data_IF_857149167195
#
_entry.id   IF_857149167195
#
_cell.length_a   1.000
_cell.length_b   1.000
_cell.length_c   1.000
_cell.angle_alpha   90.00
_cell.angle_beta   90.00
_cell.angle_gamma   90.00
#
_symmetry.space_group_name_H-M   'P 1'
#
loop_
_entity.id
_entity.type
_entity.pdbx_description
1 polymer ?
#
# COMPACT_ATOMS: atom_id res chain seq x y z
N UNK A 1 16.37 5.08 -61.32
CA UNK A 1 16.13 5.41 -59.98
C UNK A 1 14.64 4.49 -59.95
N UNK A 2 15.33 3.52 -59.46
CA UNK A 2 14.58 2.06 -59.29
C UNK A 2 13.71 2.15 -58.08
N UNK A 3 12.05 2.26 -58.40
CA UNK A 3 11.34 2.32 -56.98
C UNK A 3 11.20 1.49 -56.48
N UNK A 4 11.55 0.97 -55.55
CA UNK A 4 11.26 -0.58 -55.00
C UNK A 4 10.17 -0.37 -54.21
N UNK A 5 8.45 -0.85 -54.94
CA UNK A 5 7.62 -1.25 -53.98
C UNK A 5 7.86 -2.01 -53.18
N UNK A 6 7.73 -1.85 -51.80
CA UNK A 6 8.17 -2.71 -50.87
C UNK A 6 6.65 -3.11 -50.65
N UNK A 7 6.01 -4.78 -50.79
CA UNK A 7 5.00 -5.17 -50.67
C UNK A 7 4.43 -5.32 -49.13
N UNK A 8 3.06 -4.00 -48.90
CA UNK A 8 3.31 -4.10 -47.45
C UNK A 8 2.94 -5.33 -46.81
N UNK A 9 3.84 -6.15 -46.48
CA UNK A 9 3.96 -7.00 -45.25
C UNK A 9 3.28 -6.90 -43.96
N UNK A 10 1.95 -7.48 -43.70
CA UNK A 10 1.43 -6.98 -42.38
C UNK A 10 1.73 -7.58 -41.49
N UNK A 11 2.77 -8.27 -41.03
CA UNK A 11 4.00 -8.65 -40.01
C UNK A 11 4.88 -7.14 -39.54
N UNK A 12 5.66 -6.85 -41.02
CA UNK A 12 6.50 -5.66 -40.63
C UNK A 12 5.82 -4.28 -40.18
N UNK A 13 4.79 -4.46 -41.19
CA UNK A 13 3.48 -3.64 -40.29
C UNK A 13 2.93 -3.68 -39.01
N UNK A 14 2.81 -4.61 -38.20
CA UNK A 14 2.52 -5.14 -37.45
C UNK A 14 3.65 -4.53 -36.22
N UNK A 15 4.67 -5.31 -36.50
CA UNK A 15 6.18 -5.06 -35.67
C UNK A 15 6.44 -3.45 -35.36
N UNK A 16 6.18 -2.65 -36.63
CA UNK A 16 6.88 -0.96 -36.82
C UNK A 16 5.82 -0.72 -35.23
N UNK A 17 4.20 -0.93 -35.76
CA UNK A 17 3.86 0.22 -34.97
C UNK A 17 3.68 -0.64 -33.59
N UNK A 18 4.29 -1.90 -33.27
CA UNK A 18 3.67 -2.00 -31.95
C UNK A 18 5.18 -1.52 -31.26
N UNK A 19 6.54 -1.31 -31.96
CA UNK A 19 6.99 -0.93 -31.42
C UNK A 19 7.16 0.53 -31.07
N UNK A 20 6.35 1.57 -31.77
CA UNK A 20 6.34 2.63 -30.99
C UNK A 20 5.07 2.61 -30.45
N UNK A 21 4.29 2.36 -30.41
CA UNK A 21 3.31 1.75 -29.03
C UNK A 21 1.70 2.08 -29.18
N UNK A 22 1.73 1.90 -30.35
CA UNK A 22 0.04 2.39 -31.26
C UNK A 22 -0.30 0.99 -31.38
N UNK A 23 -0.08 -0.23 -31.13
CA UNK A 23 -0.79 -1.31 -30.79
C UNK A 23 -1.66 -1.55 -29.73
N UNK A 24 -1.39 -1.16 -28.92
CA UNK A 24 -2.52 -1.07 -27.61
C UNK A 24 -3.44 -0.26 -27.57
N UNK A 25 -3.66 0.91 -28.44
CA UNK A 25 -4.70 1.67 -28.20
C UNK A 25 -5.62 2.06 -29.41
N UNK A 26 -5.29 1.36 -30.45
CA UNK A 26 -6.78 1.31 -31.52
C UNK A 26 -7.87 1.38 -31.07
N UNK A 27 -8.24 0.50 -30.43
CA UNK A 27 -9.98 0.72 -30.17
C UNK A 27 -9.99 2.03 -29.70
N UNK A 28 -9.91 2.15 -28.30
CA UNK A 28 -9.77 3.86 -28.01
C UNK A 28 -10.14 4.87 -28.74
N UNK A 29 -8.98 4.93 -29.48
CA UNK A 29 -8.94 5.92 -30.60
C UNK A 29 -9.48 5.66 -31.78
N UNK A 30 -9.96 4.44 -32.57
CA UNK A 30 -10.96 4.18 -33.33
C UNK A 30 -12.33 4.91 -32.91
N UNK A 31 -12.85 3.85 -31.33
CA UNK A 31 -14.02 4.71 -30.94
C UNK A 31 -14.11 6.22 -31.11
N UNK A 32 -13.18 6.52 -30.12
CA UNK A 32 -13.28 8.06 -29.87
C UNK A 32 -13.55 8.90 -31.54
N UNK A 33 -13.22 8.34 -32.84
CA UNK A 33 -13.15 9.00 -33.78
C UNK A 33 -14.76 8.65 -34.57
N UNK A 34 -14.90 7.45 -34.33
CA UNK A 34 -16.28 6.65 -34.45
C UNK A 34 -17.35 7.97 -33.91
N UNK A 35 -17.29 7.96 -32.50
CA UNK A 35 -18.04 8.73 -31.80
C UNK A 35 -18.16 9.85 -31.65
N UNK A 36 -16.92 11.19 -32.05
CA UNK A 36 -16.57 12.48 -32.24
C UNK A 36 -17.70 12.84 -31.61
N UNK A 37 -19.05 12.85 -32.43
CA UNK A 37 -20.28 14.30 -32.09
C UNK A 37 -21.48 13.34 -31.07
N UNK A 38 -21.00 12.07 -30.82
CA UNK A 38 -22.39 11.49 -30.27
C UNK A 38 -22.53 11.07 -29.09
N UNK A 39 -23.62 11.38 -28.27
CA UNK A 39 -23.61 11.76 -26.81
C UNK A 39 -24.08 9.88 -26.33
N UNK A 40 -24.55 9.31 -27.09
CA UNK A 40 -24.47 8.12 -26.99
C UNK A 40 -23.51 7.38 -27.64
N UNK A 41 -22.70 6.20 -27.10
CA UNK A 41 -22.25 5.23 -28.14
C UNK A 41 -23.54 4.20 -28.07
N UNK A 42 -23.19 3.59 -29.37
CA UNK A 42 -24.12 2.49 -30.56
C UNK A 42 -23.58 0.93 -30.40
N UNK A 43 -24.10 0.21 -30.73
CA UNK A 43 -23.55 -1.18 -31.30
C UNK A 43 -22.52 -1.04 -32.47
N UNK A 44 -23.33 0.59 -33.32
CA UNK A 44 -22.76 0.25 -34.95
C UNK A 44 -21.75 0.91 -34.65
N UNK A 45 -21.40 2.14 -33.88
CA UNK A 45 -19.93 2.85 -33.76
C UNK A 45 -19.05 1.67 -32.88
N UNK A 46 -19.44 0.58 -31.91
CA UNK A 46 -18.61 -0.43 -31.63
C UNK A 46 -18.24 -0.94 -32.50
N UNK A 47 -18.78 -1.62 -33.53
CA UNK A 47 -19.02 -2.29 -34.58
C UNK A 47 -17.93 -1.97 -35.56
N UNK A 48 -17.82 -0.67 -35.90
CA UNK A 48 -17.13 0.06 -36.88
C UNK A 48 -15.54 0.21 -36.10
N UNK A 49 -15.59 0.54 -34.76
CA UNK A 49 -14.63 0.89 -33.91
C UNK A 49 -13.67 -1.05 -33.96
N UNK A 50 -13.98 -1.99 -33.54
CA UNK A 50 -13.55 -2.99 -33.69
C UNK A 50 -13.27 -3.27 -34.82
N UNK A 51 -13.74 -3.46 -36.01
CA UNK A 51 -13.45 -3.19 -37.67
C UNK A 51 -11.72 -2.69 -38.07
N UNK A 52 -11.51 -1.23 -37.21
CA UNK A 52 -10.86 -0.22 -37.65
C UNK A 52 -9.31 -1.16 -36.94
N UNK A 53 -9.80 -1.39 -35.48
CA UNK A 53 -9.04 -2.01 -34.54
C UNK A 53 -8.57 -3.71 -34.82
N UNK A 54 -9.38 -4.13 -35.35
CA UNK A 54 -9.12 -5.56 -36.22
C UNK A 54 -8.96 -6.27 -34.85
N UNK A 55 -9.94 -6.38 -33.80
CA UNK A 55 -10.55 -7.08 -32.64
C UNK A 55 -12.05 -7.29 -32.69
N UNK A 56 -12.56 -8.26 -32.28
CA UNK A 56 -14.03 -8.53 -32.50
C UNK A 56 -14.26 -9.23 -30.75
N UNK A 57 -15.60 -8.33 -30.26
CA UNK A 57 -16.28 -8.51 -29.22
C UNK A 57 -17.59 -9.56 -29.34
N UNK A 58 -18.08 -10.39 -28.32
CA UNK A 58 -19.72 -10.89 -28.28
C UNK A 58 -20.54 -9.92 -28.32
N UNK A 59 -21.07 -10.01 -28.60
CA UNK A 59 -23.02 -8.89 -28.63
C UNK A 59 -23.14 -9.28 -27.03
N UNK A 60 -22.89 -10.14 -26.34
CA UNK A 60 -22.44 -9.91 -24.44
C UNK A 60 -21.56 -8.89 -24.06
N UNK A 61 -19.99 -9.07 -24.58
CA UNK A 61 -18.94 -7.88 -23.87
C UNK A 61 -19.23 -6.70 -24.67
N UNK A 62 -19.95 -6.56 -25.91
CA UNK A 62 -20.48 -4.93 -26.40
C UNK A 62 -21.37 -4.70 -25.68
N UNK A 63 -22.73 -5.36 -24.95
CA UNK A 63 -23.46 -4.82 -23.79
C UNK A 63 -22.78 -4.15 -22.92
N UNK A 64 -21.82 -5.04 -22.60
CA UNK A 64 -21.49 -4.88 -21.16
C UNK A 64 -20.46 -3.37 -21.39
N UNK A 65 -20.00 -2.94 -22.74
CA UNK A 65 -18.74 -2.18 -22.76
C UNK A 65 -19.90 -0.99 -22.77
N UNK A 66 -21.42 -1.07 -23.48
CA UNK A 66 -22.37 0.14 -23.95
C UNK A 66 -22.44 0.49 -22.20
N UNK A 67 -23.11 -0.20 -21.49
CA UNK A 67 -23.71 -0.16 -20.36
C UNK A 67 -22.73 0.31 -19.29
N UNK A 68 -21.06 0.26 -19.20
CA UNK A 68 -20.23 0.88 -18.71
C UNK A 68 -20.17 2.47 -19.03
N UNK A 69 -20.24 2.16 -20.52
CA UNK A 69 -20.08 4.08 -21.34
C UNK A 69 -21.02 4.88 -20.60
N UNK A 70 -21.99 4.11 -21.32
CA UNK A 70 -23.55 5.27 -21.26
C UNK A 70 -24.64 4.96 -20.10
N UNK A 71 -24.18 4.14 -19.29
CA UNK A 71 -24.93 4.12 -17.99
C UNK A 71 -24.80 5.54 -16.80
N UNK A 72 -25.13 5.19 -15.54
CA UNK A 72 -25.27 6.05 -14.20
C UNK A 72 -23.74 5.90 -13.80
N UNK A 73 -23.36 4.89 -14.08
CA UNK A 73 -21.49 4.56 -13.07
C UNK A 73 -20.80 4.65 -14.31
N UNK A 74 -20.64 5.61 -15.34
CA UNK A 74 -20.27 5.83 -16.36
C UNK A 74 -19.04 6.55 -15.69
N UNK A 75 -17.59 6.68 -16.30
CA UNK A 75 -16.45 7.22 -15.46
C UNK A 75 -16.80 8.51 -16.73
N UNK A 76 -16.94 9.06 -17.18
CA UNK A 76 -17.02 10.28 -18.25
C UNK A 76 -17.27 11.62 -17.62
N UNK A 77 -18.60 12.01 -16.82
CA UNK A 77 -18.64 12.77 -15.91
C UNK A 77 -17.36 13.17 -14.94
N UNK A 78 -16.79 12.34 -14.44
CA UNK A 78 -15.75 11.99 -13.35
C UNK A 78 -14.65 12.75 -14.39
N UNK A 79 -14.45 12.16 -15.55
CA UNK A 79 -13.28 13.26 -16.58
C UNK A 79 -13.51 14.24 -16.59
N UNK A 80 -15.02 14.50 -17.16
CA UNK A 80 -14.89 16.36 -17.29
C UNK A 80 -14.94 17.19 -16.07
N UNK A 81 -15.23 16.75 -14.55
CA UNK A 81 -14.99 16.93 -13.60
C UNK A 81 -13.48 17.31 -13.78
N UNK A 82 -12.48 16.25 -13.75
CA UNK A 82 -11.32 16.79 -13.68
C UNK A 82 -10.34 17.43 -14.54
N UNK A 83 -11.08 17.51 -15.99
CA UNK A 83 -10.53 18.46 -16.95
C UNK A 83 -11.05 19.75 -16.33
N UNK A 84 -12.30 19.64 -15.99
CA UNK A 84 -12.29 21.48 -15.41
C UNK A 84 -12.31 21.80 -14.61
N UNK A 85 -11.33 21.31 -13.92
CA UNK A 85 -11.00 21.32 -12.00
C UNK A 85 -9.14 22.86 -12.61
N UNK A 86 -9.03 22.52 -13.85
CA UNK A 86 -7.64 23.87 -14.40
C UNK A 86 -6.57 23.57 -13.88
N UNK A 87 -6.15 22.44 -13.06
CA UNK A 87 -5.01 21.69 -12.80
C UNK A 87 -3.91 22.28 -13.76
N UNK A 88 -3.43 23.32 -13.60
CA UNK A 88 -2.02 23.55 -14.48
C UNK A 88 -0.98 23.12 -13.65
N UNK A 89 0.28 23.62 -14.29
CA UNK A 89 2.10 23.21 -13.87
C UNK A 89 2.28 23.39 -12.88
N UNK A 90 1.46 25.45 -12.55
CA UNK A 90 1.74 25.51 -11.21
C UNK A 90 1.52 25.28 -9.73
N UNK A 91 0.16 24.16 -10.38
CA UNK A 91 -0.81 23.73 -9.26
C UNK A 91 0.09 22.82 -8.52
N UNK A 92 0.48 23.11 -7.38
CA UNK A 92 0.76 22.06 -5.97
C UNK A 92 0.46 21.05 -5.73
N UNK A 93 1.16 19.83 -6.08
CA UNK A 93 0.20 18.51 -6.08
C UNK A 93 -0.11 18.45 -4.32
N UNK A 94 -1.07 17.44 -4.14
CA UNK A 94 -1.61 16.90 -2.90
C UNK A 94 -0.36 16.19 -2.13
N UNK A 95 -0.03 16.74 -1.21
CA UNK A 95 0.92 16.41 -0.39
C UNK A 95 0.26 15.76 1.50
N UNK A 96 -1.22 15.80 0.98
CA UNK A 96 -1.96 15.03 2.29
C UNK A 96 -2.98 14.41 1.85
N UNK A 97 -3.15 13.37 2.14
CA UNK A 97 -3.79 12.30 2.22
C UNK A 97 -4.96 12.50 2.93
N UNK A 98 -6.34 12.48 2.68
CA UNK A 98 -7.40 12.74 3.55
C UNK A 98 -8.04 11.20 3.64
N UNK A 99 -8.17 10.41 4.34
CA UNK A 99 -8.86 8.74 3.97
C UNK A 99 -10.29 8.88 4.18
N UNK A 100 -10.94 10.33 4.88
CA UNK A 100 -12.23 9.93 5.45
C UNK A 100 -12.82 10.62 4.61
N UNK A 101 -14.21 9.66 4.24
CA UNK A 101 -15.00 9.73 2.37
C UNK A 101 -15.74 10.62 3.33
N UNK A 102 -16.38 11.28 2.07
CA UNK A 102 -17.24 12.62 2.13
C UNK A 102 -18.77 12.29 3.36
N UNK A 103 -18.94 13.09 4.36
CA UNK A 103 -20.07 12.85 4.96
C UNK A 103 -19.76 11.48 5.89
N UNK A 104 -18.25 11.45 6.01
CA UNK A 104 -17.93 10.31 7.30
C UNK A 104 -17.33 11.59 8.40
N UNK A 105 -17.43 11.01 9.62
CA UNK A 105 -16.66 11.45 10.99
C UNK A 105 -16.16 10.77 11.55
N UNK A 106 -14.70 10.76 12.03
CA UNK A 106 -14.13 10.38 12.89
C UNK A 106 -14.45 10.13 14.59
N UNK A 107 -14.20 8.29 14.86
CA UNK A 107 -14.90 8.70 16.55
C UNK A 107 -14.09 9.59 16.86
N UNK A 108 -14.28 10.59 17.66
CA UNK A 108 -13.59 11.34 19.25
C UNK A 108 -13.42 11.32 20.19
N UNK A 109 -14.41 9.96 20.43
CA UNK A 109 -14.24 9.58 21.68
C UNK A 109 -13.17 9.10 22.51
N UNK A 110 -12.55 9.74 23.45
CA UNK A 110 -11.35 8.87 24.23
C UNK A 110 -11.93 7.46 24.84
N UNK A 111 -11.48 6.54 24.63
CA UNK A 111 -11.31 5.25 24.99
C UNK A 111 -10.28 5.07 25.72
N UNK A 112 -10.65 4.78 27.35
CA UNK A 112 -9.14 4.22 27.85
C UNK A 112 -8.67 2.65 27.96
N UNK A 113 -6.96 2.61 27.38
CA UNK A 113 -6.64 1.52 27.07
C UNK A 113 -6.74 0.39 28.13
N UNK A 114 -7.59 -0.31 28.15
CA UNK A 114 -7.52 -1.06 29.06
C UNK A 114 -6.68 -2.45 28.33
N UNK A 115 -6.03 -2.84 29.51
CA UNK A 115 -5.07 -4.01 29.45
C UNK A 115 -5.58 -5.46 30.16
N UNK A 116 -5.44 -6.27 28.88
CA UNK A 116 -6.18 -8.03 29.67
C UNK A 116 -5.14 -8.75 30.60
N UNK A 117 -5.55 -8.70 31.98
CA UNK A 117 -4.81 -9.30 32.82
C UNK A 117 -4.37 -10.76 32.15
N UNK A 118 -2.84 -10.80 32.74
CA UNK A 118 -2.18 -11.81 31.92
C UNK A 118 -1.87 -12.61 33.33
N UNK A 119 -2.05 -13.68 33.43
CA UNK A 119 -1.31 -14.81 34.12
C UNK A 119 0.16 -15.34 34.35
N UNK A 120 1.02 -15.01 34.91
CA UNK A 120 2.23 -15.13 34.97
C UNK A 120 2.71 -15.90 36.15
N UNK A 121 3.26 -16.68 35.55
CA UNK A 121 4.04 -17.07 37.54
C UNK A 121 5.66 -17.37 37.36
N UNK A 122 6.21 -16.48 38.57
CA UNK A 122 7.65 -16.48 38.44
C UNK A 122 8.38 -17.89 38.04
N UNK A 123 9.29 -17.94 36.84
CA UNK A 123 9.71 -18.94 36.24
C UNK A 123 10.94 -19.01 37.82
N UNK A 124 11.72 -20.80 37.09
CA UNK A 124 12.42 -21.51 37.99
C UNK A 124 13.98 -20.99 37.73
N UNK A 125 14.35 -20.65 36.65
CA UNK A 125 15.55 -20.42 36.15
C UNK A 125 15.64 -19.27 35.42
N UNK A 126 16.69 -18.70 35.70
CA UNK A 126 17.34 -17.06 34.83
C UNK A 126 16.77 -17.35 33.34
N UNK A 127 17.37 -18.66 32.50
CA UNK A 127 17.42 -18.41 31.20
C UNK A 127 15.82 -18.32 30.60
N UNK A 128 15.07 -18.95 31.40
CA UNK A 128 13.07 -18.95 31.18
C UNK A 128 12.43 -17.96 31.24
N UNK A 129 13.37 -16.55 32.68
CA UNK A 129 12.61 -15.65 32.92
C UNK A 129 13.07 -14.60 31.75
N UNK A 130 14.51 -14.78 31.15
CA UNK A 130 15.02 -13.71 29.82
C UNK A 130 14.46 -13.92 28.80
N UNK A 131 14.14 -15.03 28.41
CA UNK A 131 12.92 -15.41 27.07
C UNK A 131 11.21 -14.73 27.08
N UNK A 132 11.52 -14.65 28.44
CA UNK A 132 9.61 -14.10 29.00
C UNK A 132 9.18 -12.61 28.37
N UNK A 133 8.08 -12.34 27.75
CA UNK A 133 7.63 -11.44 26.98
C UNK A 133 7.75 -10.26 27.93
N UNK A 134 7.80 -9.18 27.31
CA UNK A 134 7.76 -7.89 28.03
C UNK A 134 6.22 -7.41 28.55
N UNK A 135 5.63 -7.84 28.08
CA UNK A 135 3.90 -7.85 28.57
C UNK A 135 3.91 -8.86 30.09
N UNK A 136 4.36 -10.17 30.06
CA UNK A 136 4.92 -10.79 31.11
C UNK A 136 6.04 -10.58 32.54
N UNK A 137 6.88 -10.02 31.57
CA UNK A 137 8.37 -9.28 32.59
C UNK A 137 7.62 -7.76 33.30
N UNK A 138 6.75 -7.33 32.54
CA UNK A 138 5.68 -5.77 33.04
C UNK A 138 4.83 -6.65 34.00
N UNK A 139 4.77 -7.61 34.37
CA UNK A 139 3.91 -7.80 35.42
C UNK A 139 4.49 -8.25 36.62
N UNK A 140 5.23 -9.28 36.28
CA UNK A 140 6.12 -9.91 37.44
C UNK A 140 7.00 -8.64 38.01
N UNK A 141 7.13 -7.35 37.51
CA UNK A 141 7.89 -6.40 38.08
C UNK A 141 6.19 -5.12 38.43
N UNK A 142 5.23 -5.13 38.55
CA UNK A 142 4.23 -4.51 38.75
C UNK A 142 3.63 -5.39 40.22
N UNK A 143 3.58 -7.09 40.18
CA UNK A 143 3.62 -7.65 41.28
C UNK A 143 4.65 -8.03 42.12
N UNK A 144 5.56 -6.94 41.55
CA UNK A 144 6.95 -6.87 42.52
C UNK A 144 7.74 -8.98 42.69
N UNK A 145 7.31 -9.48 42.22
CA UNK A 145 7.89 -10.84 42.05
C UNK A 145 9.74 -10.55 41.55
N UNK A 146 9.73 -9.52 40.59
CA UNK A 146 10.90 -9.31 40.53
C UNK A 146 11.16 -8.14 40.91
N UNK A 147 12.28 -7.34 41.01
CA UNK A 147 13.05 -5.86 41.11
C UNK A 147 13.77 -6.01 39.57
N UNK A 148 13.57 -4.13 38.96
CA UNK A 148 13.93 -3.97 37.90
C UNK A 148 15.63 -3.93 37.84
N UNK A 149 16.32 -3.76 39.16
CA UNK A 149 17.69 -4.13 39.33
C UNK A 149 18.28 -5.53 39.20
N UNK A 150 17.19 -6.38 39.42
CA UNK A 150 17.78 -7.94 39.13
C UNK A 150 17.52 -8.50 37.67
N UNK A 151 16.75 -8.03 37.13
CA UNK A 151 16.09 -7.85 35.83
C UNK A 151 17.54 -7.58 34.65
N UNK A 152 17.67 -6.20 35.20
CA UNK A 152 18.76 -5.27 34.37
C UNK A 152 19.90 -6.31 34.61
N UNK A 153 20.31 -6.74 36.09
CA UNK A 153 21.78 -7.52 36.24
C UNK A 153 21.77 -8.97 35.64
N UNK A 154 21.08 -9.77 35.57
CA UNK A 154 20.25 -10.71 34.45
C UNK A 154 21.03 -10.05 33.12
N UNK A 155 20.11 -9.38 32.53
CA UNK A 155 20.62 -8.98 31.08
C UNK A 155 21.98 -8.60 30.64
N UNK A 156 22.57 -7.49 32.22
CA UNK A 156 23.98 -7.17 31.69
C UNK A 156 25.02 -8.73 31.85
N UNK A 157 24.40 -9.56 32.70
CA UNK A 157 25.44 -10.77 32.66
C UNK A 157 25.40 -11.24 31.22
N UNK A 158 24.15 -11.49 30.89
CA UNK A 158 23.91 -12.23 29.17
C UNK A 158 24.69 -11.64 28.23
N UNK A 159 24.50 -10.23 28.51
CA UNK A 159 25.17 -9.13 27.54
C UNK A 159 26.71 -9.68 27.23
N UNK A 160 27.63 -9.96 28.59
CA UNK A 160 28.89 -10.14 29.14
C UNK A 160 28.54 -11.59 28.53
N UNK A 161 28.51 -12.49 28.75
CA UNK A 161 28.43 -14.10 27.97
C UNK A 161 28.29 -13.78 26.40
N UNK A 162 27.64 -13.56 25.89
CA UNK A 162 27.25 -13.22 24.57
C UNK A 162 27.80 -12.82 23.80
N UNK A 163 27.86 -11.44 23.98
CA UNK A 163 28.51 -10.18 22.91
C UNK A 163 30.22 -11.00 22.54
N UNK A 164 31.09 -12.00 23.12
CA UNK A 164 32.01 -12.25 22.62
C UNK A 164 32.01 -12.99 21.29
N UNK A 165 30.68 -13.97 21.61
CA UNK A 165 29.98 -14.85 19.95
C UNK A 165 29.64 -14.01 19.47
N UNK A 166 28.46 -13.31 19.95
CA UNK A 166 27.46 -12.65 18.50
C UNK A 166 28.01 -11.27 18.09
N UNK A 167 29.42 -10.57 18.84
CA UNK A 167 29.15 -9.01 18.26
C UNK A 167 28.33 -8.29 18.10
N UNK A 168 27.30 -7.95 19.30
CA UNK A 168 25.53 -7.42 18.80
C UNK A 168 25.81 -6.39 20.10
N UNK A 169 26.63 -6.14 20.60
CA UNK A 169 26.97 -4.72 21.73
C UNK A 169 28.36 -4.13 20.79
N UNK A 170 27.66 -2.45 21.04
CA UNK A 170 29.35 -1.76 20.57
C UNK A 170 29.86 -0.86 21.90
N UNK A 171 28.69 -0.83 22.48
CA UNK A 171 29.00 0.15 23.82
C UNK A 171 28.26 -0.33 24.95
N UNK A 172 28.55 -0.67 26.07
CA UNK A 172 27.73 -1.61 26.84
C UNK A 172 27.98 -0.20 28.50
N UNK A 173 26.91 0.20 28.24
CA UNK A 173 26.42 1.42 29.52
C UNK A 173 26.51 1.00 30.75
N UNK A 174 26.81 0.04 31.36
CA UNK A 174 26.06 -0.36 32.70
C UNK A 174 25.72 0.18 33.99
N UNK A 175 26.58 1.59 33.87
CA UNK A 175 26.60 2.67 34.84
C UNK A 175 25.24 3.22 34.71
N UNK A 176 24.69 3.85 33.65
CA UNK A 176 23.43 4.07 32.97
C UNK A 176 22.31 3.28 33.10
N UNK A 177 22.65 1.69 33.11
CA UNK A 177 21.05 0.91 32.97
C UNK A 177 21.40 0.76 34.79
N UNK A 178 22.04 0.26 35.73
CA UNK A 178 22.09 -0.12 36.88
C UNK A 178 21.48 1.82 37.62
N UNK A 179 21.67 2.63 36.97
CA UNK A 179 21.36 3.51 38.10
C UNK A 179 19.78 3.83 37.45
N UNK A 180 19.52 3.78 36.11
CA UNK A 180 17.59 3.57 35.44
C UNK A 180 17.06 2.53 36.60
N UNK A 181 17.22 1.24 36.37
CA UNK A 181 17.06 0.42 37.34
C UNK A 181 16.89 0.79 38.40
N UNK A 182 18.01 1.45 39.46
CA UNK A 182 17.46 0.89 40.96
C UNK A 182 15.97 2.52 40.88
N UNK A 183 16.36 3.88 39.98
CA UNK A 183 15.06 4.42 39.81
C UNK A 183 14.10 4.24 39.61
N UNK A 184 13.72 3.20 38.91
CA UNK A 184 12.76 2.58 38.71
C UNK A 184 12.23 1.77 39.60
N UNK A 185 13.12 1.22 40.39
CA UNK A 185 12.51 0.20 42.12
C UNK A 185 12.14 0.93 42.81
N UNK A 186 12.38 2.73 42.72
CA UNK A 186 11.83 3.39 44.09
C UNK A 186 10.46 4.03 43.46
N UNK A 187 10.02 4.32 42.51
CA UNK A 187 8.88 4.59 41.47
C UNK A 187 7.66 3.68 41.34
N UNK A 188 8.18 2.20 41.52
CA UNK A 188 7.38 0.96 40.95
C UNK A 188 7.34 0.60 42.50
#
# INVERSE_FOLDING_TARGET
>A
MDEQHFELNRRRFLVYFSAVGVGATLLPGALAAVAQDAETITFEMLDAAQAIAGITFTREEQQRILERLNGDRSPLPAFEVIRDAGLGNDTQPAFVFNPVPPGKFLPSERRPLRREPIDVTMPTSDEELAFLPLTHLSRLLETRQIRSTELTELYLARLKEHDPKLFCVVNLTEDIARRQARQADEEI
#
